data_IF_568552978116
#
_entry.id   IF_568552978116
#
_cell.length_a   1.000
_cell.length_b   1.000
_cell.length_c   1.000
_cell.angle_alpha   90.00
_cell.angle_beta   90.00
_cell.angle_gamma   90.00
#
_symmetry.space_group_name_H-M   'P 1'
#
loop_
_entity.id
_entity.type
_entity.pdbx_description
1 polymer ?
#
# COMPACT_ATOMS: atom_id res chain seq x y z
N UNK A 1 11.50 2.97 -11.24
CA UNK A 1 10.74 2.86 -9.85
C UNK A 1 11.52 2.49 -8.41
N UNK A 2 12.15 3.33 -8.21
CA UNK A 2 13.03 3.05 -6.74
C UNK A 2 12.05 2.27 -5.80
N UNK A 3 11.78 0.67 -5.46
CA UNK A 3 10.99 0.48 -4.22
C UNK A 3 11.56 -0.23 -3.40
N UNK A 4 11.19 -0.71 -2.29
CA UNK A 4 11.68 -2.10 -1.15
C UNK A 4 10.18 -2.71 -1.03
N UNK A 5 11.06 -4.36 -1.01
CA UNK A 5 9.52 -5.31 -0.82
C UNK A 5 10.04 -5.48 0.51
N UNK A 6 8.86 -5.51 1.42
CA UNK A 6 8.86 -5.45 3.15
C UNK A 6 8.30 -6.55 3.33
N UNK A 7 7.53 -7.39 2.74
CA UNK A 7 6.94 -8.43 2.59
C UNK A 7 6.88 -9.06 1.42
N UNK A 8 7.57 -10.14 0.56
CA UNK A 8 7.49 -10.94 0.01
C UNK A 8 6.52 -11.86 0.02
N UNK A 9 5.30 -12.31 -1.10
CA UNK A 9 4.80 -13.35 -1.50
C UNK A 9 3.86 -13.89 -0.15
N UNK A 10 3.13 -12.80 0.12
CA UNK A 10 2.24 -13.23 1.26
C UNK A 10 0.48 -13.32 0.79
N UNK A 11 -0.18 -13.76 1.54
CA UNK A 11 -2.03 -13.79 1.50
C UNK A 11 -2.49 -12.11 1.09
N UNK A 12 -3.50 -12.00 0.99
CA UNK A 12 -4.07 -10.32 1.36
C UNK A 12 -3.81 -10.00 2.76
N UNK A 13 -4.24 -11.32 3.01
CA UNK A 13 -4.59 -11.18 5.19
C UNK A 13 -3.10 -10.22 5.79
N UNK A 14 -2.31 -11.06 5.14
CA UNK A 14 -1.28 -10.67 5.69
C UNK A 14 -0.71 -9.92 5.85
N UNK A 15 -0.40 -9.45 4.19
CA UNK A 15 -0.02 -8.03 4.02
C UNK A 15 -0.69 -6.69 4.15
N UNK A 16 -2.10 -6.80 4.65
CA UNK A 16 -3.10 -6.13 5.37
C UNK A 16 -2.24 -6.16 7.23
N UNK A 17 -2.57 -7.05 7.71
CA UNK A 17 -2.11 -7.49 9.46
C UNK A 17 -0.94 -7.00 9.25
N UNK A 18 0.70 -6.91 8.40
CA UNK A 18 1.52 -6.77 8.67
C UNK A 18 1.43 -4.38 8.24
N UNK A 19 0.68 -3.99 7.11
CA UNK A 19 0.65 -3.23 7.19
C UNK A 19 0.00 -1.92 8.98
N UNK A 20 -0.77 -2.88 9.23
CA UNK A 20 -1.62 -2.21 10.08
C UNK A 20 -0.82 -2.30 11.46
N UNK A 21 0.17 -3.39 11.56
CA UNK A 21 1.23 -3.74 12.81
C UNK A 21 2.03 -2.81 12.94
N UNK A 22 2.92 -2.42 11.46
CA UNK A 22 3.93 -2.08 11.76
C UNK A 22 3.74 -0.45 11.55
N UNK A 23 3.26 -0.22 10.79
CA UNK A 23 2.84 2.01 10.91
C UNK A 23 1.87 2.30 11.37
N UNK A 24 2.08 3.52 12.02
CA UNK A 24 1.31 4.19 13.09
C UNK A 24 0.00 5.06 11.84
N UNK A 25 0.18 5.56 10.80
CA UNK A 25 -0.51 6.18 9.66
C UNK A 25 -1.32 5.62 8.86
N UNK A 26 -1.73 5.02 8.87
CA UNK A 26 -2.51 3.84 8.07
C UNK A 26 -3.93 4.74 7.64
N UNK A 27 -4.10 4.81 6.38
CA UNK A 27 -5.66 4.74 5.43
C UNK A 27 -6.16 3.67 4.95
N UNK A 28 -7.30 4.09 4.71
CA UNK A 28 -8.00 2.68 4.51
C UNK A 28 -8.79 3.02 2.81
N UNK A 29 -8.56 2.48 1.93
CA UNK A 29 -8.94 2.91 0.73
C UNK A 29 -9.95 1.42 -0.12
N UNK A 30 -10.54 1.79 -0.88
CA UNK A 30 -11.22 0.83 -1.67
C UNK A 30 -10.44 0.26 -2.69
N UNK A 31 -10.52 -1.32 -3.21
CA UNK A 31 -10.06 -1.83 -4.09
C UNK A 31 -10.70 -0.85 -5.47
N UNK A 32 -9.43 -0.98 -6.36
CA UNK A 32 -9.55 0.14 -7.62
C UNK A 32 -9.33 1.36 -7.43
N UNK A 33 -8.53 1.91 -6.04
CA UNK A 33 -7.83 2.84 -5.96
C UNK A 33 -7.11 3.15 -6.53
N UNK A 34 -6.99 4.63 -7.15
CA UNK A 34 -5.51 4.40 -7.82
C UNK A 34 -4.48 5.62 -7.28
N UNK A 35 -3.22 4.63 -7.45
CA UNK A 35 -1.94 4.95 -6.70
C UNK A 35 -0.83 4.98 -7.70
N UNK A 36 0.16 6.26 -8.28
CA UNK A 36 1.18 5.78 -8.23
C UNK A 36 0.61 5.14 -9.89
N UNK A 37 0.05 5.39 -10.92
CA UNK A 37 -0.82 5.43 -11.95
C UNK A 37 -0.83 4.35 -12.02
N UNK A 38 -1.38 3.40 -10.67
CA UNK A 38 -1.74 1.54 -10.76
C UNK A 38 -2.98 1.62 -10.18
N UNK A 39 -4.27 0.72 -10.37
CA UNK A 39 -4.82 0.28 -9.55
C UNK A 39 -4.68 -0.64 -8.77
N UNK A 40 -4.97 -0.46 -7.61
CA UNK A 40 -5.22 -1.18 -5.94
C UNK A 40 -6.03 -2.51 -6.66
N UNK A 41 -5.52 -3.86 -6.26
CA UNK A 41 -6.10 -4.96 -6.19
C UNK A 41 -6.21 -5.71 -4.95
N UNK A 42 -6.87 -6.42 -4.23
CA UNK A 42 -7.23 -6.71 -3.25
C UNK A 42 -8.44 -6.74 -2.72
N UNK A 43 -8.86 -6.93 -1.10
CA UNK A 43 -10.32 -6.66 -0.50
C UNK A 43 -10.16 -5.85 -0.17
N UNK A 44 -11.51 -5.18 -0.22
CA UNK A 44 -11.63 -3.82 0.09
C UNK A 44 -11.89 -4.09 1.99
N UNK A 45 -11.83 -2.89 2.94
CA UNK A 45 -10.71 -2.15 2.66
C UNK A 45 -9.41 -2.41 2.61
N UNK A 46 -8.59 -1.62 1.38
CA UNK A 46 -7.25 -2.42 1.67
C UNK A 46 -6.43 -0.90 2.77
N UNK A 47 -6.07 -1.43 3.39
CA UNK A 47 -4.75 -0.59 3.98
C UNK A 47 -3.36 0.13 3.56
N UNK A 48 -3.26 1.00 3.55
CA UNK A 48 -1.91 1.53 2.88
C UNK A 48 -1.45 2.62 4.11
N UNK A 49 0.07 2.55 4.00
CA UNK A 49 0.46 3.72 5.09
C UNK A 49 1.34 4.64 4.29
N UNK A 50 1.67 5.25 6.05
CA UNK A 50 2.45 6.65 5.06
C UNK A 50 3.59 6.40 6.33
N UNK A 51 5.17 6.76 5.41
CA UNK A 51 5.82 6.52 6.43
C UNK A 51 7.10 7.69 6.36
N UNK A 52 6.49 8.71 6.59
CA UNK A 52 7.74 9.88 6.24
C UNK A 52 7.10 10.30 4.89
N UNK A 53 7.97 10.44 4.02
CA UNK A 53 7.49 10.61 2.46
C UNK A 53 7.42 9.25 1.70
N UNK A 54 7.36 7.93 2.16
CA UNK A 54 7.42 6.84 1.65
C UNK A 54 6.02 6.71 1.94
N UNK A 55 5.17 5.32 0.28
CA UNK A 55 4.09 4.88 0.52
C UNK A 55 4.22 3.70 1.09
N UNK A 56 3.68 3.24 1.58
CA UNK A 56 3.53 1.73 1.63
C UNK A 56 1.99 1.04 1.54
N UNK A 57 2.20 0.08 0.57
CA UNK A 57 0.96 -0.63 0.06
C UNK A 57 1.21 -1.87 -0.44
N UNK A 58 -0.10 -2.95 -0.35
CA UNK A 58 0.16 -4.14 -0.67
C UNK A 58 -0.08 -4.17 -2.44
N UNK A 59 0.84 -4.82 -2.86
CA UNK A 59 0.86 -5.33 -4.12
C UNK A 59 0.71 -6.74 -4.82
N UNK A 60 -0.24 -6.72 -5.93
CA UNK A 60 -0.71 -7.94 -5.88
C UNK A 60 -0.10 -8.13 -7.32
N UNK A 61 0.99 -9.08 -7.70
CA UNK A 61 1.30 -9.67 -8.88
C UNK A 61 0.32 -10.99 -9.21
N UNK A 62 -0.02 -10.92 -10.25
CA UNK A 62 -1.23 -12.57 -11.11
C UNK A 62 0.23 -13.74 -10.40
N UNK A 63 -0.42 -14.59 -10.39
CA UNK A 63 0.08 -15.81 -10.07
C UNK A 63 1.38 -16.09 -9.13
N UNK A 64 1.78 -15.25 -8.07
CA UNK A 64 2.95 -14.99 -7.33
C UNK A 64 2.31 -14.16 -6.24
N UNK A 65 1.15 -13.96 -5.77
CA UNK A 65 0.60 -13.42 -4.55
C UNK A 65 0.86 -12.15 -4.28
N UNK A 66 0.66 -11.97 -2.90
CA UNK A 66 0.47 -9.86 -2.48
C UNK A 66 1.67 -10.03 -1.61
N UNK A 67 2.65 -8.78 -2.09
CA UNK A 67 3.42 -7.74 -1.70
C UNK A 67 3.60 -7.30 -0.69
N UNK A 68 4.12 -6.47 0.39
CA UNK A 68 4.11 -5.00 0.55
C UNK A 68 5.35 -4.55 0.40
N UNK A 69 4.95 -3.30 -0.59
CA UNK A 69 6.64 -2.52 -1.28
C UNK A 69 6.14 -1.06 -0.33
N UNK A 70 7.58 -0.78 -0.39
CA UNK A 70 7.59 0.46 0.41
C UNK A 70 7.85 1.74 -1.26
N UNK A 71 7.57 2.82 -1.19
CA UNK A 71 7.85 4.15 -2.61
C UNK A 71 7.61 4.82 -2.02
N UNK A 72 9.01 5.52 -2.41
CA UNK A 72 9.18 6.68 -2.68
C UNK A 72 8.23 7.75 -3.26
N UNK A 73 7.65 8.58 -3.02
CA UNK A 73 6.18 9.06 -3.32
C UNK A 73 5.45 10.13 -2.35
N UNK A 74 6.40 11.16 -2.32
CA UNK A 74 5.84 12.85 -1.41
C UNK A 74 4.66 13.41 -1.66
N UNK A 75 4.12 13.68 -3.09
CA UNK A 75 2.66 13.50 -3.79
C UNK A 75 1.97 12.87 -2.81
N UNK A 76 2.25 11.79 -3.28
CA UNK A 76 0.95 10.38 -3.48
C UNK A 76 0.94 10.40 -1.69
N UNK A 77 1.66 10.60 -0.61
CA UNK A 77 1.74 10.53 0.86
C UNK A 77 0.86 12.18 1.28
N UNK A 78 1.15 13.17 0.86
CA UNK A 78 0.41 14.14 0.88
C UNK A 78 -0.71 14.20 0.51
N UNK A 79 -1.01 13.52 -0.57
CA UNK A 79 -2.37 13.47 -1.09
C UNK A 79 -3.25 12.52 -0.27
N UNK A 80 -2.91 11.64 0.52
CA UNK A 80 -3.54 10.67 1.68
C UNK A 80 -3.61 11.67 2.75
N UNK A 81 -2.71 12.14 3.18
CA UNK A 81 -2.90 13.18 4.56
C UNK A 81 -3.91 14.16 4.20
N UNK A 82 -4.24 14.84 2.98
CA UNK A 82 -5.38 15.53 2.43
C UNK A 82 -6.50 15.18 2.50
N UNK A 83 -6.68 13.82 2.73
CA UNK A 83 -7.52 13.07 2.08
C UNK A 83 -8.49 13.08 0.92
N UNK A 84 -7.67 13.45 0.03
CA UNK A 84 -8.13 13.87 -1.49
C UNK A 84 -7.27 12.34 -1.93
N UNK A 85 -9.11 11.38 -1.97
CA UNK A 85 -8.79 10.20 -2.42
C UNK A 85 -10.45 10.23 -3.23
#
# INVERSE_FOLDING_TARGET
>A
MNYEILLPNSSFKECADFIKKNFKEVYYVEAGFKIFDNYLVGVSPIPIAVDGEDVILPYVKPCHGCFVLRIPGKEEAERLRAGKY
#
